data_IF_653226084003
#
_entry.id   IF_653226084003
#
_cell.length_a   1.000
_cell.length_b   1.000
_cell.length_c   1.000
_cell.angle_alpha   90.00
_cell.angle_beta   90.00
_cell.angle_gamma   90.00
#
_symmetry.space_group_name_H-M   'P 1'
#
loop_
_entity.id
_entity.type
_entity.pdbx_description
1 polymer ?
#
# COMPACT_ATOMS: atom_id res chain seq x y z
N UNK A 1 20.51 8.79 2.80
CA UNK A 1 20.56 9.13 3.99
C UNK A 1 19.22 10.02 4.36
N UNK A 2 19.11 11.39 3.43
CA UNK A 2 17.81 12.64 3.88
C UNK A 2 16.48 11.51 3.93
N UNK A 3 16.63 11.37 2.49
CA UNK A 3 15.39 10.47 2.26
C UNK A 3 14.64 9.66 3.53
N UNK A 4 15.47 8.87 3.97
CA UNK A 4 15.03 8.09 5.35
C UNK A 4 14.28 9.01 6.60
N UNK A 5 15.04 9.90 6.89
CA UNK A 5 14.48 11.49 7.95
C UNK A 5 13.04 11.97 7.74
N UNK A 6 13.33 11.87 6.08
CA UNK A 6 12.04 12.69 5.52
C UNK A 6 10.55 11.71 5.87
N UNK A 7 10.84 10.51 5.33
CA UNK A 7 9.96 9.32 5.62
C UNK A 7 9.49 8.88 7.39
N UNK A 8 10.24 8.78 8.34
CA UNK A 8 10.05 8.85 9.32
C UNK A 8 9.44 9.99 10.03
N UNK A 9 10.11 11.35 9.80
CA UNK A 9 9.33 12.34 10.16
C UNK A 9 7.17 12.49 9.86
N UNK A 10 7.39 12.05 8.42
CA UNK A 10 5.90 12.34 8.39
C UNK A 10 5.42 10.97 8.46
N UNK A 11 6.11 10.17 8.89
CA UNK A 11 5.34 8.92 9.58
C UNK A 11 5.04 9.29 10.90
N UNK A 12 5.37 9.67 11.90
CA UNK A 12 5.56 10.44 12.71
C UNK A 12 4.19 11.63 13.08
N UNK A 13 4.29 12.52 11.96
CA UNK A 13 3.45 13.26 12.02
C UNK A 13 1.66 12.99 11.17
N UNK A 14 1.53 12.17 10.81
CA UNK A 14 0.56 11.12 10.16
C UNK A 14 -0.11 9.92 11.32
N UNK A 15 0.56 9.74 12.25
CA UNK A 15 0.41 8.57 13.09
C UNK A 15 -0.18 9.46 14.40
N UNK A 16 -0.08 11.09 14.62
CA UNK A 16 -1.04 11.57 15.48
C UNK A 16 -2.18 12.29 14.58
N UNK A 17 -2.05 12.02 13.50
CA UNK A 17 -3.47 13.16 13.25
C UNK A 17 -5.07 11.74 13.05
N UNK A 18 -3.89 10.42 13.28
CA UNK A 18 -5.34 9.35 13.49
C UNK A 18 -6.42 8.93 14.06
N UNK A 19 -6.62 9.78 14.74
CA UNK A 19 -7.07 9.46 16.17
C UNK A 19 -8.25 10.26 16.77
N UNK A 20 -8.31 11.71 16.11
CA UNK A 20 -9.53 12.72 16.61
C UNK A 20 -11.09 11.98 15.88
N UNK A 21 -11.23 10.83 15.34
CA UNK A 21 -12.53 10.52 14.88
C UNK A 21 -13.23 9.86 15.46
N UNK A 22 -12.69 10.00 16.89
CA UNK A 22 -14.09 9.82 18.37
C UNK A 22 -14.27 9.83 19.38
N UNK A 23 -15.08 10.68 19.80
CA UNK A 23 -15.22 11.61 20.94
C UNK A 23 -16.92 11.89 20.93
N UNK A 24 -17.65 10.55 21.22
CA UNK A 24 -18.88 10.93 22.00
C UNK A 24 -18.57 10.96 23.76
N UNK A 25 -18.81 11.40 24.28
CA UNK A 25 -17.82 11.83 25.46
C UNK A 25 -18.49 11.04 27.04
N UNK A 26 -19.85 10.02 26.30
CA UNK A 26 -20.59 9.81 27.69
C UNK A 26 -21.03 8.23 27.56
N UNK A 27 -19.70 7.37 26.98
CA UNK A 27 -19.98 5.91 27.35
C UNK A 27 -18.49 5.71 27.64
N UNK A 28 -18.23 5.55 28.96
CA UNK A 28 -16.83 5.22 29.69
C UNK A 28 -17.00 3.65 29.40
N UNK A 29 -15.79 3.28 28.74
CA UNK A 29 -15.05 1.59 29.04
C UNK A 29 -15.52 0.71 28.50
N UNK A 30 -16.90 0.64 27.48
CA UNK A 30 -17.25 -1.11 27.26
C UNK A 30 -17.18 -0.94 25.56
N UNK A 31 -17.56 -0.34 24.80
CA UNK A 31 -18.12 -0.60 23.27
C UNK A 31 -17.38 0.62 22.00
N UNK A 32 -15.93 0.54 22.40
CA UNK A 32 -15.30 0.74 21.02
C UNK A 32 -14.66 -0.20 20.07
N UNK A 33 -16.09 -0.61 19.15
CA UNK A 33 -15.95 -2.10 18.68
C UNK A 33 -15.29 -0.94 16.88
N UNK A 34 -15.72 0.18 16.82
CA UNK A 34 -14.85 0.80 15.64
C UNK A 34 -13.50 1.54 15.80
N UNK A 35 -12.85 1.60 15.18
CA UNK A 35 -11.78 2.10 15.05
C UNK A 35 -11.21 2.65 13.89
N UNK A 36 -11.13 3.65 13.40
CA UNK A 36 -10.52 4.42 12.17
C UNK A 36 -8.63 4.03 12.00
N UNK A 37 -8.34 3.48 11.11
CA UNK A 37 -6.63 3.57 10.88
C UNK A 37 -6.48 4.58 9.70
N UNK A 38 -5.36 4.92 10.43
CA UNK A 38 -4.46 5.60 8.72
C UNK A 38 -2.73 5.07 9.40
N UNK A 39 -2.27 4.53 8.45
CA UNK A 39 -1.17 3.77 8.07
C UNK A 39 -0.17 4.56 7.22
N UNK A 40 1.47 4.58 7.39
CA UNK A 40 2.15 4.95 6.57
C UNK A 40 3.24 3.82 6.43
N UNK A 41 3.67 3.55 5.30
CA UNK A 41 4.49 2.58 4.77
C UNK A 41 5.61 3.02 4.34
N UNK A 42 6.40 1.94 3.97
CA UNK A 42 7.70 2.01 3.01
C UNK A 42 7.75 0.47 2.70
N UNK A 43 7.62 0.40 1.26
CA UNK A 43 7.39 -0.45 0.44
C UNK A 43 9.13 -1.01 -0.21
N UNK A 44 9.68 -2.17 -0.58
CA UNK A 44 10.72 -2.47 -1.36
C UNK A 44 10.45 -2.67 -2.62
N UNK A 45 9.05 -2.26 -2.89
CA UNK A 45 9.40 -2.00 -4.18
C UNK A 45 8.55 -0.53 -4.92
N UNK A 46 8.20 0.19 -3.78
CA UNK A 46 7.76 1.26 -3.73
C UNK A 46 7.86 2.00 -2.86
N UNK A 47 8.37 3.66 -2.83
CA UNK A 47 8.93 4.03 -1.79
C UNK A 47 8.32 4.78 -0.81
N UNK A 48 6.94 4.65 -1.17
CA UNK A 48 5.96 5.54 0.08
C UNK A 48 4.82 4.50 -0.14
N UNK A 49 4.24 4.87 0.56
CA UNK A 49 2.62 4.29 0.80
C UNK A 49 2.03 4.91 2.10
N UNK A 50 0.45 5.19 1.71
CA UNK A 50 0.02 5.50 2.89
C UNK A 50 -1.71 4.40 2.71
N UNK A 51 -2.44 4.20 4.08
CA UNK A 51 -2.90 3.28 4.36
C UNK A 51 -4.28 4.25 4.71
N UNK A 52 -5.32 4.24 4.50
CA UNK A 52 -6.85 4.71 5.24
C UNK A 52 -7.84 2.99 4.92
N UNK A 53 -8.06 3.07 6.93
CA UNK A 53 -8.88 2.12 7.08
C UNK A 53 -9.68 2.14 8.32
N UNK A 54 -10.66 1.24 8.46
CA UNK A 54 -11.58 0.71 9.32
C UNK A 54 -11.69 -0.43 9.42
N UNK A 55 -11.20 -0.60 11.15
CA UNK A 55 -11.19 -2.00 11.95
C UNK A 55 -12.97 -2.15 13.04
N UNK A 56 -13.08 -3.32 12.64
CA UNK A 56 -14.28 -3.44 13.73
C UNK A 56 -13.61 -4.82 14.83
N UNK A 57 -14.07 -4.67 16.20
CA UNK A 57 -13.40 -5.59 17.51
C UNK A 57 -14.14 -6.13 17.67
N UNK A 58 -15.10 -6.94 17.49
CA UNK A 58 -16.62 -7.68 18.66
C UNK A 58 -15.88 -7.52 19.34
N UNK A 59 -14.99 -8.08 19.92
CA UNK A 59 -14.03 -8.27 21.54
C UNK A 59 -12.85 -7.91 21.22
N UNK A 60 -12.19 -8.08 22.51
CA UNK A 60 -10.85 -7.42 22.69
C UNK A 60 -9.74 -7.91 21.63
N UNK A 61 -9.70 -9.03 21.76
CA UNK A 61 -8.43 -9.92 20.94
C UNK A 61 -8.86 -10.20 19.76
N UNK A 62 -9.64 -10.08 19.06
CA UNK A 62 -10.51 -10.44 17.43
C UNK A 62 -10.85 -9.09 16.87
N UNK A 63 -10.61 -9.11 15.67
CA UNK A 63 -11.53 -8.29 14.73
C UNK A 63 -11.24 -8.22 13.19
N UNK A 64 -11.88 -7.29 12.55
CA UNK A 64 -11.51 -7.41 10.95
C UNK A 64 -11.40 -5.88 10.59
N UNK A 65 -10.61 -6.18 9.57
CA UNK A 65 -10.21 -4.34 9.20
C UNK A 65 -10.59 -4.56 7.32
N UNK A 66 -11.07 -3.57 6.75
CA UNK A 66 -11.40 -3.12 5.31
C UNK A 66 -10.67 -1.79 5.36
N UNK A 67 -9.62 -1.30 4.18
CA UNK A 67 -8.69 -0.37 4.20
C UNK A 67 -8.29 -0.18 2.83
N UNK A 68 -8.49 1.53 2.44
CA UNK A 68 -7.96 1.72 0.94
C UNK A 68 -6.32 1.73 1.15
N UNK A 69 -4.98 1.30 0.71
CA UNK A 69 -3.87 1.61 -0.06
C UNK A 69 -3.49 2.89 -0.77
N UNK A 70 -3.21 3.58 -1.21
CA UNK A 70 -2.44 4.20 -2.08
C UNK A 70 -0.93 4.35 -1.69
N UNK A 71 -0.33 4.28 -3.05
CA UNK A 71 1.63 4.08 -2.65
C UNK A 71 1.84 4.55 -4.08
N UNK A 72 3.32 4.92 -4.14
CA UNK A 72 3.68 5.15 -5.36
C UNK A 72 5.45 5.25 -5.13
N UNK A 73 6.17 5.71 -6.16
CA UNK A 73 7.53 6.10 -6.04
C UNK A 73 7.92 7.27 -6.17
N UNK A 74 8.57 8.38 -5.35
CA UNK A 74 9.41 9.58 -5.69
C UNK A 74 10.02 9.76 -6.86
N UNK A 75 9.86 8.83 -8.30
CA UNK A 75 10.27 9.04 -9.29
C UNK A 75 9.31 8.93 -10.22
N UNK A 76 9.84 9.03 -11.54
CA UNK A 76 8.72 8.36 -12.79
C UNK A 76 9.12 6.82 -13.17
N UNK A 77 8.02 6.16 -13.12
CA UNK A 77 8.47 4.47 -13.22
C UNK A 77 8.38 4.40 -14.71
N UNK A 78 8.64 4.83 -15.82
CA UNK A 78 8.54 4.30 -16.92
C UNK A 78 9.65 3.28 -17.54
N UNK A 79 8.73 2.14 -18.43
CA UNK A 79 9.86 1.58 -19.48
C UNK A 79 10.10 2.34 -20.66
N UNK A 80 11.47 2.15 -21.59
CA UNK A 80 10.95 2.71 -22.82
C UNK A 80 11.76 1.55 -24.12
N UNK A 81 11.82 1.86 -24.86
CA UNK A 81 12.29 0.66 -26.00
C UNK A 81 12.58 1.48 -26.81
N UNK A 82 13.05 0.74 -27.97
CA UNK A 82 13.19 1.53 -29.36
C UNK A 82 13.03 0.03 -30.59
N UNK A 83 11.42 -0.26 -31.19
CA UNK A 83 11.38 -1.39 -31.87
C UNK A 83 10.88 -0.73 -33.14
N UNK A 84 11.36 -1.37 -34.62
CA UNK A 84 11.23 -1.19 -36.17
C UNK A 84 11.59 0.28 -35.93
N UNK A 85 12.34 1.09 -35.27
CA UNK A 85 12.46 2.48 -35.94
C UNK A 85 11.34 2.63 -35.06
N UNK A 86 10.94 2.98 -34.32
CA UNK A 86 9.63 3.86 -33.53
C UNK A 86 10.29 3.28 -31.82
N UNK A 87 10.04 4.80 -31.35
CA UNK A 87 10.35 4.74 -29.93
C UNK A 87 8.88 4.67 -29.15
N UNK A 88 8.99 3.82 -28.03
CA UNK A 88 7.90 3.65 -27.06
C UNK A 88 8.24 4.02 -25.38
N UNK A 89 7.17 4.66 -25.32
CA UNK A 89 7.17 4.97 -23.52
C UNK A 89 6.33 4.48 -23.00
N UNK A 90 6.29 3.83 -22.06
CA UNK A 90 5.20 3.39 -21.33
C UNK A 90 4.76 4.38 -19.94
N UNK A 91 3.82 4.21 -19.61
CA UNK A 91 3.36 4.89 -18.36
C UNK A 91 2.46 3.93 -17.81
N UNK A 92 2.18 4.14 -16.29
CA UNK A 92 1.44 3.57 -14.90
C UNK A 92 2.05 2.04 -15.13
N UNK A 93 3.13 2.27 -15.34
CA UNK A 93 3.75 0.27 -14.66
C UNK A 93 3.07 -0.22 -13.68
N UNK A 94 2.81 0.37 -12.70
CA UNK A 94 2.63 0.58 -11.48
C UNK A 94 0.95 0.40 -10.40
N UNK A 95 0.82 -0.41 -10.01
CA UNK A 95 -0.57 -0.10 -9.04
C UNK A 95 -0.43 0.74 -8.14
N UNK A 96 -1.14 2.18 -8.23
CA UNK A 96 -0.82 2.57 -7.24
C UNK A 96 -2.19 2.87 -5.88
N UNK A 97 -3.14 1.98 -6.19
CA UNK A 97 -4.28 1.79 -5.43
C UNK A 97 -4.39 0.10 -4.83
N UNK A 98 -4.47 0.05 -3.49
CA UNK A 98 -5.03 -1.30 -3.37
C UNK A 98 -6.41 -1.47 -2.35
N UNK A 99 -6.81 -2.17 -2.08
CA UNK A 99 -7.81 -2.49 -1.36
C UNK A 99 -7.66 -3.52 -0.86
N UNK A 100 -7.57 -3.55 0.99
CA UNK A 100 -7.16 -4.19 2.17
C UNK A 100 -7.97 -5.02 2.81
N UNK A 101 -8.50 -6.11 2.44
CA UNK A 101 -9.03 -6.86 4.06
C UNK A 101 -8.67 -7.69 4.98
N UNK A 102 -8.66 -7.13 6.17
CA UNK A 102 -7.75 -8.58 7.19
C UNK A 102 -8.57 -8.69 8.04
N UNK A 103 -8.26 -10.11 8.53
CA UNK A 103 -8.71 -10.37 10.29
C UNK A 103 -7.41 -9.91 11.19
N UNK A 104 -8.03 -9.71 12.37
CA UNK A 104 -7.02 -9.11 13.17
C UNK A 104 -6.70 -9.77 14.18
N UNK A 105 -5.94 -10.07 14.96
CA UNK A 105 -5.80 -10.66 16.23
C UNK A 105 -4.94 -9.85 16.83
N UNK A 106 -4.92 -9.72 18.33
CA UNK A 106 -4.50 -8.90 19.39
C UNK A 106 -4.02 -9.69 20.85
N UNK A 107 -2.69 -9.58 20.94
CA UNK A 107 -2.84 -10.26 22.37
C UNK A 107 -3.13 -9.89 23.75
N UNK A 108 -2.83 -10.30 24.36
CA UNK A 108 -3.10 -9.75 25.80
C UNK A 108 -1.73 -8.88 25.96
N UNK A 109 -2.52 -7.77 27.41
CA UNK A 109 -1.09 -6.67 27.17
C UNK A 109 0.38 -7.39 28.11
N UNK A 110 1.15 -7.65 27.09
CA UNK A 110 2.51 -7.69 27.69
C UNK A 110 3.10 -6.93 28.62
N UNK A 111 2.50 -5.53 28.84
CA UNK A 111 2.85 -4.59 29.68
C UNK A 111 1.79 -3.41 29.85
N UNK A 112 1.68 -3.49 31.09
CA UNK A 112 0.88 -1.68 31.27
C UNK A 112 1.33 -1.38 32.34
N UNK A 113 1.03 0.08 32.31
CA UNK A 113 1.40 1.35 33.91
C UNK A 113 0.82 0.86 34.88
N UNK A 114 1.12 1.42 35.84
CA UNK A 114 0.55 1.69 37.17
C UNK A 114 -1.01 1.97 37.21
N UNK A 115 -1.57 3.08 36.08
CA UNK A 115 -2.78 4.00 36.10
C UNK A 115 -3.30 2.71 35.25
N UNK A 116 -2.81 1.96 34.60
CA UNK A 116 -3.76 1.49 33.26
C UNK A 116 -4.18 2.15 32.07
N UNK A 117 -3.53 3.39 32.15
CA UNK A 117 -3.69 4.33 30.97
C UNK A 117 -3.20 4.07 29.92
N UNK A 118 -2.08 2.74 29.75
CA UNK A 118 -0.64 2.69 29.13
C UNK A 118 -0.86 1.16 28.95
N UNK A 119 -0.96 0.29 27.75
CA UNK A 119 -1.19 -0.77 27.35
C UNK A 119 -0.11 -1.12 26.10
N UNK A 120 0.96 -2.34 26.25
CA UNK A 120 1.90 -2.52 25.02
C UNK A 120 1.35 -4.03 24.57
N UNK A 121 0.91 -4.12 23.53
CA UNK A 121 0.27 -5.55 23.24
C UNK A 121 1.16 -5.84 21.72
N UNK A 122 1.11 -7.47 20.91
CA UNK A 122 1.66 -7.41 19.86
C UNK A 122 0.40 -7.66 18.80
N UNK A 123 -0.15 -7.40 17.66
CA UNK A 123 -1.50 -7.61 16.69
C UNK A 123 -1.09 -8.36 15.59
N UNK A 124 -1.55 -8.57 14.94
CA UNK A 124 -1.82 -9.40 13.91
C UNK A 124 -2.50 -9.42 12.71
N UNK A 125 -2.21 -9.04 11.71
CA UNK A 125 -3.30 -8.51 10.80
C UNK A 125 -2.95 -10.09 9.26
N UNK A 126 -3.98 -10.56 9.19
CA UNK A 126 -3.72 -11.94 8.29
C UNK A 126 -4.83 -11.38 6.69
N UNK A 127 -5.07 -11.58 5.75
CA UNK A 127 -6.25 -10.67 4.94
C UNK A 127 -5.17 -11.02 3.58
N UNK A 128 -6.02 -10.42 2.71
CA UNK A 128 -6.11 -10.22 1.13
C UNK A 128 -6.11 -8.55 0.63
N UNK A 129 -5.00 -8.79 -0.21
CA UNK A 129 -4.74 -7.27 -0.96
C UNK A 129 -5.75 -7.28 -2.44
N UNK A 130 -6.95 -6.30 -2.99
CA UNK A 130 -6.72 -6.26 -4.20
C UNK A 130 -6.93 -5.33 -4.89
N UNK A 131 -5.91 -5.39 -6.03
CA UNK A 131 -5.24 -3.93 -6.94
C UNK A 131 -6.84 -4.01 -7.65
N UNK A 132 -6.48 -1.98 -7.23
CA UNK A 132 -7.92 -1.47 -7.83
C UNK A 132 -7.32 -0.52 -9.37
N UNK A 133 -7.36 -0.75 -10.20
CA UNK A 133 -8.31 -1.35 -10.86
C UNK A 133 -7.77 -2.81 -10.82
N UNK A 134 -8.39 -3.87 -11.21
CA UNK A 134 -7.94 -5.42 -10.69
C UNK A 134 -7.35 -5.36 -12.60
N UNK A 135 -7.73 -5.17 -13.53
CA UNK A 135 -7.47 -5.53 -14.57
C UNK A 135 -6.77 -3.87 -14.93
N UNK A 136 -5.38 -3.75 -14.52
CA UNK A 136 -4.22 -2.39 -15.35
C UNK A 136 -4.49 -2.58 -16.93
N UNK A 137 -5.35 -1.47 -17.61
CA UNK A 137 -3.81 -1.13 -19.07
C UNK A 137 -2.73 -0.65 -18.45
N UNK A 138 -1.92 -1.07 -19.16
CA UNK A 138 -0.65 -0.35 -19.72
C UNK A 138 -0.78 0.94 -20.34
N UNK A 139 -0.50 2.16 -20.00
CA UNK A 139 -0.36 3.07 -21.48
C UNK A 139 0.74 2.76 -21.95
N UNK A 140 0.77 3.36 -23.14
CA UNK A 140 1.62 3.41 -23.73
C UNK A 140 1.94 4.71 -25.20
N UNK A 141 3.37 5.47 -25.71
CA UNK A 141 3.13 6.44 -26.52
C UNK A 141 3.64 5.80 -27.38
N UNK A 142 3.83 5.93 -28.54
CA UNK A 142 4.66 5.86 -30.07
C UNK A 142 5.09 7.00 -30.55
N UNK A 143 6.12 6.97 -31.06
CA UNK A 143 6.80 8.29 -31.57
C UNK A 143 7.77 7.34 -32.81
N UNK A 144 8.20 8.17 -33.66
CA UNK A 144 9.45 7.91 -34.85
C UNK A 144 10.46 8.51 -34.28
N UNK A 145 11.91 7.27 -34.39
CA UNK A 145 12.92 7.43 -33.38
C UNK A 145 13.55 7.70 -34.19
N UNK A 146 13.09 9.10 -34.50
CA UNK A 146 14.43 10.42 -35.61
C UNK A 146 14.77 11.28 -34.28
N UNK A 147 16.44 11.66 -34.49
CA UNK A 147 17.07 12.32 -33.83
C UNK A 147 16.33 14.00 -34.00
N UNK A 148 15.89 14.85 -33.20
CA UNK A 148 15.33 15.81 -33.38
C UNK A 148 14.17 16.22 -33.55
N UNK A 149 13.24 15.18 -33.96
CA UNK A 149 11.75 15.15 -34.40
C UNK A 149 10.88 15.05 -33.10
N UNK A 150 10.24 16.09 -32.25
CA UNK A 150 9.50 16.17 -31.01
C UNK A 150 7.88 16.04 -31.68
N UNK A 151 7.80 14.89 -31.65
CA UNK A 151 6.46 14.44 -32.21
C UNK A 151 5.33 14.04 -30.98
N UNK A 152 4.78 14.91 -30.87
CA UNK A 152 3.70 13.95 -29.47
C UNK A 152 2.73 13.05 -29.89
N UNK A 153 3.42 11.65 -29.48
CA UNK A 153 2.72 10.57 -29.84
C UNK A 153 1.46 10.19 -29.71
N UNK A 154 1.08 9.39 -30.29
CA UNK A 154 -0.94 8.85 -30.01
C UNK A 154 -0.53 7.92 -29.02
N UNK A 155 -1.39 8.10 -27.67
CA UNK A 155 -1.39 7.07 -26.29
C UNK A 155 -2.29 5.77 -26.76
N UNK A 156 -1.94 5.05 -26.77
CA UNK A 156 -2.54 3.56 -26.71
C UNK A 156 -2.51 2.51 -25.50
N UNK A 157 -3.33 1.56 -25.66
CA UNK A 157 -3.50 0.66 -24.33
C UNK A 157 -3.48 -0.51 -24.52
N UNK A 158 -2.29 -1.46 -23.98
CA UNK A 158 -2.50 -2.62 -23.87
C UNK A 158 -3.09 -3.38 -22.61
N UNK A 159 -3.63 -3.96 -22.99
CA UNK A 159 -4.33 -5.07 -22.37
C UNK A 159 -3.59 -5.69 -21.11
N UNK A 160 -3.70 -6.36 -20.31
CA UNK A 160 -3.29 -7.84 -19.71
C UNK A 160 -4.12 -8.54 -19.34
N UNK A 161 -4.49 -9.34 -19.53
CA UNK A 161 -5.77 -11.03 -19.68
C UNK A 161 -4.98 -11.88 -18.49
N UNK A 162 -3.74 -11.63 -18.25
CA UNK A 162 -2.63 -12.28 -17.13
C UNK A 162 -2.84 -11.77 -15.81
N UNK A 163 -3.22 -10.52 -15.44
CA UNK A 163 -2.66 -9.83 -14.01
C UNK A 163 -3.43 -10.71 -12.76
N UNK A 164 -2.57 -10.61 -12.27
CA UNK A 164 -3.13 -11.64 -10.79
C UNK A 164 -3.83 -10.56 -9.81
N UNK A 165 -4.88 -11.12 -9.64
CA UNK A 165 -5.67 -9.44 -9.14
C UNK A 165 -6.31 -10.25 -7.51
N UNK A 166 -5.59 -11.19 -7.05
CA UNK A 166 -5.40 -11.11 -5.59
C UNK A 166 -4.31 -11.18 -4.98
N UNK A 167 -3.86 -11.12 -3.96
CA UNK A 167 -2.57 -11.60 -3.14
C UNK A 167 -3.39 -11.41 -1.61
N UNK A 168 -2.25 -12.38 -0.50
CA UNK A 168 -2.38 -12.05 0.60
C UNK A 168 -0.98 -11.63 1.47
N UNK A 169 -1.31 -11.06 2.57
CA UNK A 169 -0.88 -10.08 3.12
C UNK A 169 -0.69 -10.86 4.63
N UNK A 170 0.59 -10.81 5.58
CA UNK A 170 0.40 -11.15 6.91
C UNK A 170 1.28 -9.94 7.78
N UNK A 171 0.92 -9.42 8.57
CA UNK A 171 1.58 -8.22 9.18
C UNK A 171 1.61 -8.32 11.06
N UNK A 172 2.57 -8.09 11.51
CA UNK A 172 2.97 -8.82 12.32
C UNK A 172 3.28 -6.92 13.15
N UNK A 173 2.60 -6.45 14.12
CA UNK A 173 2.88 -5.30 14.84
C UNK A 173 2.88 -5.05 16.62
N UNK A 174 3.81 -4.24 16.89
CA UNK A 174 3.92 -3.72 18.46
C UNK A 174 2.72 -2.44 18.60
N UNK A 175 1.85 -3.10 19.62
CA UNK A 175 1.15 -1.87 19.37
C UNK A 175 0.74 -1.41 20.96
N UNK A 176 1.04 -0.09 20.92
CA UNK A 176 0.75 0.67 22.17
C UNK A 176 -0.35 1.16 22.04
N UNK A 177 -1.31 0.94 23.59
CA UNK A 177 -2.41 1.90 23.25
C UNK A 177 -2.46 2.96 24.34
N UNK A 178 -2.97 4.08 23.78
CA UNK A 178 -2.79 4.81 24.76
C UNK A 178 -4.11 6.02 24.99
N UNK A 179 -4.79 5.84 25.85
CA UNK A 179 -6.39 5.68 25.14
C UNK A 179 -6.33 7.50 25.31
N UNK A 180 -7.68 7.64 23.91
CA UNK A 180 -8.45 6.98 22.53
C UNK A 180 -7.10 6.87 21.40
N UNK A 181 -5.68 6.42 21.76
CA UNK A 181 -4.97 6.45 20.84
C UNK A 181 -4.25 5.08 20.39
N UNK A 182 -4.11 4.18 20.04
CA UNK A 182 -3.25 2.92 19.40
C UNK A 182 -2.41 3.89 18.00
N UNK A 183 -1.25 3.10 18.77
CA UNK A 183 0.15 3.66 18.08
C UNK A 183 0.54 1.97 17.98
N UNK A 184 1.21 1.64 16.37
CA UNK A 184 2.11 0.87 15.92
C UNK A 184 2.79 0.46 15.10
N UNK A 185 3.80 -0.04 15.38
CA UNK A 185 4.83 -0.48 14.34
C UNK A 185 4.88 -1.54 13.77
N UNK A 186 5.02 -2.17 12.77
CA UNK A 186 5.34 -3.25 12.14
C UNK A 186 5.31 -3.79 10.89
N UNK A 187 5.85 -4.93 10.83
CA UNK A 187 6.00 -5.63 9.33
C UNK A 187 5.32 -6.35 8.61
N UNK A 188 4.82 -5.96 7.21
CA UNK A 188 4.21 -6.91 6.71
C UNK A 188 4.97 -7.99 5.88
N UNK A 189 4.51 -8.99 5.59
CA UNK A 189 4.79 -9.83 4.55
C UNK A 189 4.18 -9.95 3.94
N UNK A 190 3.86 -9.74 2.16
CA UNK A 190 2.90 -10.32 1.13
C UNK A 190 3.76 -10.59 0.08
N UNK A 191 2.90 -11.22 -0.74
CA UNK A 191 3.32 -11.85 -2.12
C UNK A 191 2.85 -10.78 -3.10
N UNK A 192 2.28 -9.89 -2.45
CA UNK A 192 1.88 -8.50 -3.41
C UNK A 192 3.23 -8.21 -4.39
N UNK A 193 2.54 -8.31 -5.98
CA UNK A 193 3.59 -7.33 -6.70
C UNK A 193 2.71 -6.04 -7.77
N UNK A 194 3.62 -5.20 -7.22
CA UNK A 194 2.88 -3.80 -7.43
C UNK A 194 2.97 -3.58 -9.11
N UNK A 195 3.84 -4.26 -9.87
CA UNK A 195 3.44 -4.37 -11.35
C UNK A 195 2.82 -5.51 -11.70
N UNK A 196 1.84 -6.15 -11.17
CA UNK A 196 1.48 -7.11 -11.52
C UNK A 196 0.44 -7.17 -12.44
N UNK A 197 -0.13 -5.69 -12.78
CA UNK A 197 -0.67 -5.35 -14.20
C UNK A 197 -0.26 -5.37 -15.39
N UNK A 198 1.07 -4.68 -15.30
CA UNK A 198 2.39 -4.67 -16.65
C UNK A 198 2.53 -5.94 -16.40
N UNK A 199 2.87 -7.09 -15.90
CA UNK A 199 3.38 -8.21 -15.82
C UNK A 199 2.75 -9.17 -17.29
N UNK A 200 3.87 -9.89 -18.09
CA UNK A 200 3.03 -10.49 -19.15
C UNK A 200 2.26 -9.23 -20.56
N UNK A 201 2.75 -8.18 -20.20
CA UNK A 201 2.48 -7.54 -21.48
C UNK A 201 3.36 -7.61 -22.49
N UNK A 202 2.95 -7.28 -23.40
CA UNK A 202 3.72 -7.55 -25.04
C UNK A 202 3.20 -6.58 -25.72
N UNK A 203 4.25 -5.56 -26.13
CA UNK A 203 3.80 -4.31 -26.96
C UNK A 203 4.81 -4.51 -28.15
N UNK A 204 3.83 -4.34 -29.48
CA UNK A 204 4.77 -4.45 -30.65
C UNK A 204 6.10 -6.05 -30.53
N UNK A 205 5.32 -7.16 -30.12
CA UNK A 205 6.19 -8.01 -29.82
C UNK A 205 7.15 -7.89 -28.63
N UNK A 206 7.29 -6.69 -28.34
CA UNK A 206 9.05 -6.65 -27.41
C UNK A 206 8.34 -6.97 -26.16
N UNK A 207 8.13 -7.76 -25.12
CA UNK A 207 7.82 -7.64 -23.43
C UNK A 207 8.64 -6.45 -22.91
N UNK A 208 7.41 -6.04 -21.90
CA UNK A 208 8.32 -5.01 -20.88
C UNK A 208 9.31 -5.31 -20.19
N UNK A 209 10.38 -4.37 -19.66
CA UNK A 209 11.39 -4.61 -18.85
C UNK A 209 10.75 -4.19 -17.52
N UNK A 210 10.04 -4.83 -16.34
CA UNK A 210 10.00 -4.53 -15.30
C UNK A 210 10.92 -4.88 -14.29
N UNK A 211 11.15 -4.11 -13.23
CA UNK A 211 11.54 -4.53 -11.97
C UNK A 211 11.51 -6.13 -11.77
N UNK A 212 12.43 -6.37 -11.34
CA UNK A 212 12.26 -8.19 -10.47
C UNK A 212 10.87 -7.93 -9.23
N UNK A 213 10.39 -9.24 -9.19
CA UNK A 213 9.14 -9.32 -8.17
C UNK A 213 10.00 -9.18 -7.26
N UNK A 214 9.85 -8.38 -6.46
CA UNK A 214 10.64 -8.23 -4.72
C UNK A 214 8.70 -8.18 -4.00
N UNK A 215 8.99 -9.22 -2.87
CA UNK A 215 8.06 -9.33 -2.31
C UNK A 215 7.90 -7.98 -1.22
N UNK A 216 6.71 -7.60 -1.35
CA UNK A 216 6.57 -6.65 -0.52
C UNK A 216 6.93 -6.49 1.35
N UNK A 217 7.89 -6.22 1.84
CA UNK A 217 7.98 -6.24 3.33
C UNK A 217 8.16 -5.25 3.68
#
# INVERSE_FOLDING_TARGET
>A
MVRHLISLSLFMALSLLSSKCYADENDSDRNRHWMGRVEVASFNSLDWGVELGVDYRPIEYVGAGVSLCVAGDFGDTYDSFTHNGMFYKTEDLHNAVWLRCALQLQSPALWRNSDGSMRLCIKEDCGITLPVPANANVKYTVMPSAPGVYVTGDMFRAKNHGAKSCFYHFKTSLALDVNPWQIWLGYTWSNMDAYSSARKVVIDGTPLSLPKKKQMQ
#
